data_IF_470687899869
#
_entry.id   IF_470687899869
#
_cell.length_a   1.000
_cell.length_b   1.000
_cell.length_c   1.000
_cell.angle_alpha   90.00
_cell.angle_beta   90.00
_cell.angle_gamma   90.00
#
_symmetry.space_group_name_H-M   'P 1'
#
loop_
_entity.id
_entity.type
_entity.pdbx_description
1 polymer ?
#
# COMPACT_ATOMS: atom_id res chain seq x y z
N UNK A 1 13.34 29.52 -0.75
CA UNK A 1 13.84 28.87 -1.33
C UNK A 1 13.15 28.45 -2.41
N UNK A 2 12.05 27.07 -2.13
CA UNK A 2 11.62 26.02 -3.74
C UNK A 2 10.98 27.47 -5.17
N UNK A 3 11.04 28.60 -4.84
CA UNK A 3 10.38 29.36 -5.73
C UNK A 3 12.14 29.55 -6.53
N UNK A 4 13.55 29.97 -6.12
CA UNK A 4 14.87 29.95 -6.66
C UNK A 4 14.86 28.79 -7.36
N UNK A 5 14.71 27.62 -7.10
CA UNK A 5 14.97 26.45 -8.01
C UNK A 5 14.58 26.01 -8.86
N UNK A 6 12.88 26.21 -8.46
CA UNK A 6 12.07 26.03 -9.79
C UNK A 6 11.91 27.09 -10.93
N UNK A 7 12.60 28.10 -10.70
CA UNK A 7 12.89 29.54 -11.80
C UNK A 7 14.16 29.23 -12.12
N UNK A 8 15.32 28.37 -11.43
CA UNK A 8 16.79 28.50 -11.97
C UNK A 8 16.86 27.83 -13.52
N UNK A 9 17.10 28.22 -14.41
CA UNK A 9 17.99 28.12 -15.77
C UNK A 9 18.30 26.60 -15.40
N UNK A 10 19.22 26.37 -14.56
CA UNK A 10 20.44 25.08 -14.43
C UNK A 10 20.35 25.49 -12.77
N UNK A 11 20.29 24.56 -11.65
CA UNK A 11 20.92 24.43 -10.73
C UNK A 11 22.45 23.47 -10.55
N UNK A 12 23.48 24.24 -10.05
CA UNK A 12 24.80 23.37 -10.27
C UNK A 12 24.65 23.28 -8.70
N UNK A 13 25.20 21.70 -8.36
CA UNK A 13 25.21 20.70 -7.53
C UNK A 13 26.81 20.79 -7.25
N UNK A 14 27.71 21.31 -6.24
CA UNK A 14 29.00 21.42 -6.10
C UNK A 14 29.35 20.84 -4.61
N UNK A 15 30.01 19.74 -5.17
CA UNK A 15 30.12 18.44 -4.22
C UNK A 15 31.51 18.72 -3.67
N UNK A 16 32.44 19.57 -4.15
CA UNK A 16 33.85 19.64 -3.24
C UNK A 16 34.66 19.68 -4.57
N UNK A 17 36.00 19.91 -4.14
CA UNK A 17 37.37 19.98 -4.86
C UNK A 17 37.68 18.35 -5.65
N UNK A 18 38.21 18.39 -7.05
CA UNK A 18 38.55 17.00 -7.64
C UNK A 18 39.63 16.53 -7.21
N UNK A 19 39.66 15.19 -6.94
CA UNK A 19 40.56 14.81 -6.81
C UNK A 19 40.43 13.76 -8.11
N UNK A 20 42.02 12.30 -8.25
CA UNK A 20 41.99 11.58 -8.92
C UNK A 20 40.72 10.60 -8.93
N UNK A 21 40.38 10.09 -6.85
CA UNK A 21 39.42 9.79 -6.58
C UNK A 21 38.11 9.81 -6.75
N UNK A 22 37.78 11.29 -6.60
CA UNK A 22 36.56 11.96 -7.26
C UNK A 22 35.91 11.38 -8.52
N UNK A 23 37.09 12.17 -9.54
CA UNK A 23 37.24 11.45 -11.09
C UNK A 23 36.75 10.09 -11.03
N UNK A 24 37.46 9.36 -10.74
CA UNK A 24 37.10 8.01 -10.83
C UNK A 24 35.76 7.61 -10.71
N UNK A 25 35.51 8.03 -9.57
CA UNK A 25 33.79 8.03 -8.75
C UNK A 25 32.81 8.60 -10.01
N UNK A 26 33.14 9.48 -10.20
CA UNK A 26 31.96 10.35 -11.25
C UNK A 26 31.82 9.37 -13.05
N UNK A 27 33.28 8.85 -13.03
CA UNK A 27 33.40 8.13 -14.55
C UNK A 27 32.63 6.77 -14.09
N UNK A 28 32.93 6.72 -12.97
CA UNK A 28 31.99 5.13 -12.79
C UNK A 28 30.58 5.31 -12.65
N UNK A 29 30.08 6.32 -11.71
CA UNK A 29 28.63 6.60 -12.36
C UNK A 29 28.30 6.38 -13.75
N UNK A 30 29.08 6.78 -14.53
CA UNK A 30 28.27 7.10 -16.05
C UNK A 30 28.94 5.99 -16.86
N UNK A 31 29.04 4.50 -16.49
CA UNK A 31 29.33 3.65 -16.65
C UNK A 31 28.35 2.75 -15.66
N UNK A 32 28.24 2.82 -14.54
CA UNK A 32 26.83 2.31 -13.60
C UNK A 32 25.74 2.79 -15.07
N UNK A 33 25.41 4.11 -15.38
CA UNK A 33 24.20 4.51 -16.09
C UNK A 33 24.04 3.39 -17.25
N UNK A 34 25.03 3.64 -17.97
CA UNK A 34 25.20 2.64 -19.51
C UNK A 34 25.06 1.31 -18.93
N UNK A 35 25.21 0.77 -17.50
CA UNK A 35 25.18 -0.41 -17.38
C UNK A 35 23.57 -0.97 -17.19
N UNK A 36 22.59 -0.33 -17.00
CA UNK A 36 21.25 0.03 -16.45
C UNK A 36 20.32 -1.36 -17.65
N UNK A 37 20.54 -1.46 -19.11
CA UNK A 37 20.08 -2.61 -20.04
C UNK A 37 20.17 -3.48 -19.67
N UNK A 38 21.51 -3.50 -19.20
CA UNK A 38 22.47 -5.40 -18.91
C UNK A 38 22.17 -5.37 -17.78
N UNK A 39 22.11 -4.83 -16.91
CA UNK A 39 21.84 -5.41 -15.65
C UNK A 39 19.93 -5.41 -15.26
N UNK A 40 19.82 -5.82 -15.90
CA UNK A 40 17.88 -5.80 -16.58
C UNK A 40 17.96 -7.29 -16.15
N UNK A 41 16.75 -7.56 -15.34
CA UNK A 41 16.73 -9.48 -14.79
C UNK A 41 16.11 -9.95 -15.90
N UNK A 42 15.70 -9.73 -16.83
CA UNK A 42 15.15 -9.98 -18.29
C UNK A 42 16.81 -10.72 -18.99
N UNK A 43 17.06 -10.26 -18.59
CA UNK A 43 18.96 -10.26 -19.87
C UNK A 43 19.37 -11.37 -18.33
N UNK A 44 19.10 -12.88 -17.96
CA UNK A 44 19.75 -13.73 -17.46
C UNK A 44 21.59 -13.32 -17.44
N UNK A 45 21.85 -14.20 -18.69
CA UNK A 45 23.79 -14.29 -19.09
C UNK A 45 24.02 -13.20 -19.15
N UNK A 46 23.29 -11.93 -19.54
CA UNK A 46 24.27 -10.86 -20.12
C UNK A 46 24.51 -10.18 -18.75
N UNK A 47 23.55 -9.98 -17.71
CA UNK A 47 23.22 -9.58 -16.21
C UNK A 47 24.48 -9.82 -15.34
N UNK A 48 24.88 -11.24 -15.80
CA UNK A 48 25.82 -11.86 -14.54
C UNK A 48 27.54 -11.46 -14.91
N UNK A 49 27.65 -11.67 -16.31
CA UNK A 49 28.88 -11.34 -16.83
C UNK A 49 28.89 -9.18 -16.23
N UNK A 50 28.06 -8.57 -16.82
CA UNK A 50 28.25 -7.10 -16.05
C UNK A 50 28.04 -7.08 -14.96
N UNK A 51 27.81 -7.64 -14.29
CA UNK A 51 27.93 -7.87 -12.80
C UNK A 51 29.09 -7.70 -12.36
N UNK A 52 29.48 -8.82 -12.57
CA UNK A 52 31.12 -9.47 -12.32
C UNK A 52 31.86 -8.56 -12.87
N UNK A 53 31.99 -7.60 -14.15
CA UNK A 53 32.80 -6.52 -14.27
C UNK A 53 32.63 -5.71 -13.91
N UNK A 54 31.66 -5.24 -12.85
CA UNK A 54 31.07 -4.13 -12.02
C UNK A 54 32.22 -4.23 -10.82
N UNK A 55 31.97 -5.84 -10.50
CA UNK A 55 32.18 -6.24 -9.06
C UNK A 55 33.98 -5.78 -9.02
N UNK A 56 34.83 -6.34 -10.19
CA UNK A 56 36.01 -6.30 -10.40
C UNK A 56 36.50 -4.92 -10.20
N UNK A 57 35.42 -4.22 -10.75
CA UNK A 57 36.06 -2.20 -11.30
C UNK A 57 37.13 -2.44 -10.05
N UNK A 58 36.77 -2.19 -9.11
CA UNK A 58 38.10 -1.44 -8.27
C UNK A 58 37.62 -0.27 -7.70
N UNK A 59 36.16 0.95 -8.40
CA UNK A 59 35.87 1.87 -8.18
C UNK A 59 34.57 2.10 -6.99
N UNK A 60 34.41 1.33 -6.26
CA UNK A 60 33.79 1.20 -5.58
C UNK A 60 34.11 2.13 -4.42
N UNK A 61 35.56 1.90 -4.15
CA UNK A 61 35.92 2.85 -2.83
C UNK A 61 35.80 3.95 -3.43
N UNK A 62 36.47 4.76 -4.39
CA UNK A 62 36.22 6.14 -5.00
C UNK A 62 34.59 6.33 -4.94
N UNK A 63 33.79 5.22 -5.44
CA UNK A 63 32.37 5.81 -4.89
C UNK A 63 31.91 6.12 -3.70
N UNK A 64 32.38 5.41 -2.67
CA UNK A 64 31.55 5.75 -1.64
C UNK A 64 32.59 6.87 -0.95
N UNK A 65 33.65 7.12 -0.80
CA UNK A 65 34.38 8.01 -0.77
C UNK A 65 33.50 9.54 -1.40
N UNK A 66 33.44 9.81 -2.74
CA UNK A 66 32.27 10.44 -3.02
C UNK A 66 30.83 11.27 -2.56
N UNK A 67 30.51 9.57 -2.17
CA UNK A 67 29.15 9.84 -1.92
C UNK A 67 29.05 10.33 0.10
N UNK A 68 29.92 9.85 0.26
CA UNK A 68 30.04 10.23 1.95
C UNK A 68 30.17 11.70 2.18
N UNK A 69 30.25 12.96 1.13
CA UNK A 69 30.69 13.86 1.14
C UNK A 69 29.41 15.25 1.83
N UNK A 70 29.73 15.95 2.25
CA UNK A 70 28.24 16.32 3.20
C UNK A 70 27.21 16.94 2.61
N UNK A 71 27.26 17.48 1.34
CA UNK A 71 26.06 17.70 0.50
C UNK A 71 24.65 16.66 0.68
N UNK A 72 25.61 15.06 0.81
CA UNK A 72 24.34 14.01 0.42
C UNK A 72 23.73 13.60 1.51
N UNK A 73 23.87 14.46 2.84
CA UNK A 73 23.49 14.30 4.34
C UNK A 73 22.53 15.78 4.66
N UNK A 74 22.36 16.71 4.04
CA UNK A 74 21.90 17.53 4.31
C UNK A 74 20.44 17.56 4.03
N UNK A 75 19.65 17.40 4.55
CA UNK A 75 17.95 18.43 4.10
C UNK A 75 17.51 19.04 3.89
N UNK A 76 18.04 20.02 3.69
CA UNK A 76 17.54 20.80 2.71
C UNK A 76 18.10 21.12 1.26
N UNK A 77 19.24 20.01 0.75
CA UNK A 77 19.49 20.11 -0.31
C UNK A 77 18.20 19.04 -1.39
N UNK A 78 17.22 18.68 -0.66
CA UNK A 78 16.29 18.00 -1.50
C UNK A 78 15.19 18.73 -2.47
N UNK A 79 15.64 20.03 -1.65
CA UNK A 79 14.50 21.20 -2.48
C UNK A 79 15.45 21.11 -3.74
N UNK A 80 16.42 21.45 -3.76
CA UNK A 80 17.83 21.58 -4.94
C UNK A 80 17.87 20.78 -5.46
N UNK A 81 17.60 19.03 -5.60
CA UNK A 81 17.73 18.05 -6.16
C UNK A 81 16.10 17.72 -6.80
N UNK A 82 14.94 18.11 -6.15
CA UNK A 82 13.72 17.49 -7.08
C UNK A 82 13.17 18.80 -7.65
N UNK A 83 13.29 19.87 -7.26
CA UNK A 83 12.45 21.32 -7.50
C UNK A 83 13.11 21.90 -9.17
N UNK A 84 14.55 22.10 -9.11
CA UNK A 84 15.59 22.39 -9.70
C UNK A 84 14.87 21.43 -11.52
N UNK A 85 14.56 22.62 -12.45
CA UNK A 85 14.36 21.84 -13.76
C UNK A 85 15.61 21.02 -14.35
N UNK A 86 16.92 21.64 -14.51
CA UNK A 86 18.07 21.25 -14.82
C UNK A 86 18.90 21.36 -13.45
N UNK A 87 19.61 20.08 -13.14
CA UNK A 87 20.20 19.71 -11.98
C UNK A 87 22.02 19.07 -12.57
N UNK A 88 23.11 19.68 -12.47
CA UNK A 88 24.41 19.14 -12.68
C UNK A 88 25.13 18.87 -11.49
N UNK A 89 25.55 17.60 -10.99
CA UNK A 89 26.68 17.49 -9.91
C UNK A 89 27.85 17.71 -10.82
N UNK A 90 28.94 19.06 -9.85
CA UNK A 90 29.76 18.77 -10.37
C UNK A 90 30.91 18.26 -8.78
N UNK A 91 32.12 18.06 -9.09
CA UNK A 91 33.18 17.18 -8.15
C UNK A 91 34.28 18.01 -8.98
N UNK A 92 35.23 18.91 -8.67
CA UNK A 92 36.23 19.21 -9.93
C UNK A 92 35.67 19.72 -11.08
N UNK A 93 36.95 19.32 -11.81
CA UNK A 93 36.16 19.28 -13.60
C UNK A 93 34.73 18.37 -13.91
N UNK A 94 35.19 17.49 -13.18
CA UNK A 94 33.84 16.12 -13.52
C UNK A 94 32.54 16.54 -13.55
N UNK A 95 31.37 15.79 -13.91
CA UNK A 95 30.17 16.03 -13.49
C UNK A 95 29.18 14.84 -14.15
N UNK A 96 27.84 14.83 -13.74
CA UNK A 96 26.94 13.99 -13.67
C UNK A 96 25.84 14.50 -13.79
N UNK A 97 25.27 14.51 -14.89
CA UNK A 97 23.50 15.75 -14.92
C UNK A 97 22.55 14.48 -14.26
N UNK A 98 21.44 14.95 -13.22
CA UNK A 98 20.61 14.50 -12.50
C UNK A 98 19.64 12.69 -12.73
N UNK A 99 19.47 13.03 -14.47
CA UNK A 99 18.96 11.85 -14.73
C UNK A 99 19.79 10.86 -14.85
N UNK A 100 21.17 10.97 -15.14
CA UNK A 100 22.02 9.80 -15.32
C UNK A 100 22.58 9.53 -13.69
N UNK A 101 22.99 10.62 -13.17
CA UNK A 101 23.15 9.96 -11.69
C UNK A 101 21.91 9.24 -10.64
N UNK A 102 20.67 9.36 -11.58
CA UNK A 102 19.41 8.86 -10.78
C UNK A 102 19.38 6.97 -11.68
N UNK A 103 19.73 6.38 -12.89
CA UNK A 103 20.37 5.78 -13.30
C UNK A 103 21.12 5.15 -12.66
N UNK A 104 22.72 5.53 -12.85
CA UNK A 104 23.89 5.10 -12.34
C UNK A 104 23.52 4.78 -10.48
N UNK A 105 22.50 5.44 -9.88
CA UNK A 105 22.25 4.88 -8.32
C UNK A 105 21.37 3.47 -8.31
N UNK A 106 20.25 3.68 -9.26
CA UNK A 106 19.56 2.11 -9.32
C UNK A 106 20.25 1.39 -10.10
N UNK A 107 21.44 1.35 -10.89
CA UNK A 107 22.46 -0.18 -11.21
C UNK A 107 23.38 0.02 -9.65
N UNK A 108 23.63 0.92 -9.23
CA UNK A 108 24.85 0.73 -7.80
C UNK A 108 23.60 0.02 -7.15
N UNK A 109 22.50 0.24 -6.66
CA UNK A 109 21.28 -0.54 -5.68
C UNK A 109 21.02 -2.37 -6.31
N UNK A 110 21.23 -2.39 -7.75
CA UNK A 110 21.15 -4.19 -7.96
C UNK A 110 22.77 -4.70 -7.45
N UNK A 111 23.72 -4.27 -7.64
CA UNK A 111 25.46 -4.63 -7.48
C UNK A 111 25.13 -4.59 -6.21
N UNK A 112 24.77 -3.78 -4.93
CA UNK A 112 24.85 -3.62 -3.25
C UNK A 112 23.94 -4.93 -3.07
N UNK A 113 22.80 -4.79 -3.94
CA UNK A 113 21.82 -6.39 -3.64
C UNK A 113 22.51 -7.57 -3.38
N UNK A 114 23.44 -7.57 -4.33
CA UNK A 114 23.85 -8.97 -4.50
C UNK A 114 25.30 -8.53 -3.83
N UNK A 115 26.20 -8.21 -3.56
CA UNK A 115 27.27 -8.04 -2.59
C UNK A 115 26.72 -6.54 -1.66
N UNK A 116 26.59 -7.09 -0.43
CA UNK A 116 26.30 -5.52 0.58
C UNK A 116 27.87 -4.77 0.61
N UNK A 117 28.67 -5.57 0.81
CA UNK A 117 29.98 -5.05 1.33
C UNK A 117 30.91 -4.07 0.39
N UNK A 118 30.47 -3.91 -1.12
CA UNK A 118 31.08 -3.06 -1.87
C UNK A 118 30.52 -1.58 -1.71
N UNK A 119 29.87 -0.99 -0.77
CA UNK A 119 29.19 -0.07 -0.27
C UNK A 119 28.22 0.02 0.88
N UNK A 120 28.76 0.74 1.74
CA UNK A 120 27.90 0.60 3.25
C UNK A 120 26.89 1.07 2.96
N UNK A 121 25.66 0.51 3.22
CA UNK A 121 24.01 1.46 3.33
C UNK A 121 24.22 2.20 4.24
N UNK A 122 25.14 2.68 4.90
CA UNK A 122 24.75 3.85 5.61
C UNK A 122 25.26 5.24 4.85
N UNK A 123 26.16 4.50 3.60
CA UNK A 123 26.85 5.68 2.62
C UNK A 123 25.49 6.07 1.76
N UNK A 124 25.61 4.57 1.48
CA UNK A 124 24.02 4.65 -0.13
C UNK A 124 23.21 5.39 0.13
N UNK A 125 22.41 4.97 1.67
CA UNK A 125 20.97 5.41 2.07
C UNK A 125 21.16 7.56 1.45
N UNK A 126 21.94 8.01 2.42
CA UNK A 126 22.10 9.80 2.10
C UNK A 126 22.44 9.39 0.69
N UNK A 127 22.98 9.00 -0.12
CA UNK A 127 22.94 9.56 -1.76
C UNK A 127 21.78 9.09 -2.47
N UNK A 128 20.93 8.07 -1.76
CA UNK A 128 19.72 7.38 -2.37
C UNK A 128 18.55 8.77 -2.30
N UNK A 129 18.54 9.37 -3.20
CA UNK A 129 17.03 10.47 -3.12
C UNK A 129 16.06 9.82 -2.45
N UNK A 130 15.83 8.52 -2.99
CA UNK A 130 14.23 7.98 -2.52
C UNK A 130 14.12 7.29 -0.52
N UNK A 131 15.06 7.38 -0.52
CA UNK A 131 15.83 7.06 0.95
C UNK A 131 16.44 8.38 2.10
N UNK A 132 17.03 9.29 1.21
CA UNK A 132 16.96 10.67 2.17
C UNK A 132 16.09 11.16 3.31
N UNK A 133 14.17 10.82 2.85
CA UNK A 133 13.24 11.26 3.22
C UNK A 133 13.32 10.17 4.69
N UNK A 134 13.94 9.52 4.74
CA UNK A 134 13.34 8.27 5.52
C UNK A 134 13.61 9.42 7.72
N UNK A 135 14.76 10.05 7.62
CA UNK A 135 14.86 10.69 8.81
C UNK A 135 14.14 12.55 9.61
N UNK A 136 13.85 12.79 7.86
CA UNK A 136 13.87 14.18 7.61
C UNK A 136 12.11 14.35 6.59
N UNK A 137 11.53 13.47 6.60
CA UNK A 137 10.46 13.19 5.57
C UNK A 137 9.47 14.36 5.80
N UNK A 138 9.44 14.85 6.83
CA UNK A 138 7.96 15.95 7.20
C UNK A 138 9.04 17.62 6.93
N UNK A 139 10.35 17.83 7.54
CA UNK A 139 10.98 18.93 6.92
C UNK A 139 11.68 19.31 5.44
N UNK A 140 11.91 17.77 5.12
CA UNK A 140 12.64 18.18 4.09
C UNK A 140 11.80 18.65 2.55
N UNK A 141 9.99 17.98 2.59
CA UNK A 141 9.23 18.02 2.35
C UNK A 141 8.73 19.39 2.51
N UNK A 142 9.05 20.61 3.10
CA UNK A 142 8.04 21.96 3.63
C UNK A 142 8.59 22.92 2.27
N UNK A 143 9.34 22.33 1.55
CA UNK A 143 9.60 23.62 0.08
C UNK A 143 8.73 22.81 -0.93
N UNK A 144 7.95 21.78 -0.77
CA UNK A 144 7.48 21.14 -1.86
C UNK A 144 5.69 21.02 -1.10
N UNK A 145 6.02 20.72 -0.04
CA UNK A 145 4.18 20.50 0.43
C UNK A 145 3.41 22.32 0.40
N UNK A 146 2.22 22.17 0.13
CA UNK A 146 0.87 23.03 -0.24
C UNK A 146 0.93 23.28 1.26
N UNK A 147 0.64 22.90 2.11
CA UNK A 147 0.24 23.18 3.42
C UNK A 147 1.38 22.93 4.27
N UNK A 148 2.67 23.57 4.19
CA UNK A 148 3.46 23.67 4.76
C UNK A 148 3.77 23.88 6.07
N UNK A 149 2.60 24.96 6.38
CA UNK A 149 1.98 25.30 7.74
C UNK A 149 1.98 24.30 8.78
N UNK A 150 1.00 23.39 8.47
CA UNK A 150 1.09 22.11 9.18
C UNK A 150 1.79 21.72 10.20
N UNK A 151 3.34 21.46 9.60
CA UNK A 151 4.38 21.19 9.56
C UNK A 151 5.30 22.05 11.00
N UNK A 152 4.83 23.31 10.58
CA UNK A 152 5.35 24.67 11.54
C UNK A 152 6.69 24.41 11.46
N UNK A 153 7.39 25.06 12.17
CA UNK A 153 8.57 25.85 12.53
C UNK A 153 9.76 24.35 12.47
N UNK A 154 10.61 23.67 11.59
CA UNK A 154 11.47 22.38 12.20
C UNK A 154 12.09 22.47 13.50
N UNK A 155 11.32 21.47 14.07
CA UNK A 155 12.49 21.26 15.53
C UNK A 155 13.38 19.79 15.61
N UNK A 156 14.08 20.05 15.99
CA UNK A 156 15.36 19.11 16.05
C UNK A 156 15.69 18.28 17.18
N UNK A 157 15.01 19.33 18.17
CA UNK A 157 15.40 19.23 19.62
C UNK A 157 13.92 18.01 19.94
N UNK A 158 12.78 17.87 19.78
CA UNK A 158 12.01 16.54 20.24
C UNK A 158 12.36 15.42 19.44
N UNK A 159 11.92 14.30 20.26
CA UNK A 159 11.68 13.35 19.66
C UNK A 159 10.74 12.92 18.33
N UNK A 160 10.83 12.17 17.08
CA UNK A 160 10.80 11.65 16.50
C UNK A 160 8.83 11.33 16.42
N UNK A 161 8.67 10.61 17.65
CA UNK A 161 6.89 10.67 18.09
C UNK A 161 6.85 11.63 18.09
N UNK A 162 7.04 12.45 18.48
CA UNK A 162 6.36 14.17 19.15
C UNK A 162 6.13 14.62 18.08
N UNK A 163 7.28 15.07 17.19
CA UNK A 163 7.23 15.60 15.79
C UNK A 163 6.18 15.27 14.71
N UNK A 164 5.85 13.63 14.70
CA UNK A 164 4.74 13.01 14.31
C UNK A 164 3.68 13.13 14.75
N UNK A 165 3.40 12.94 16.46
CA UNK A 165 2.36 13.47 16.80
C UNK A 165 1.83 14.59 16.74
N UNK A 166 2.77 15.72 16.72
CA UNK A 166 2.21 17.37 16.41
C UNK A 166 1.84 17.31 15.14
N UNK A 167 2.09 16.71 13.56
CA UNK A 167 1.78 17.10 12.53
C UNK A 167 0.26 16.07 12.52
N UNK A 168 0.18 15.37 13.55
CA UNK A 168 -1.13 14.64 13.66
C UNK A 168 -2.50 15.60 13.89
N UNK A 169 -2.21 15.90 15.07
CA UNK A 169 -2.77 17.30 15.98
C UNK A 169 -2.99 18.20 14.95
N UNK A 170 -2.17 19.24 14.75
CA UNK A 170 -1.96 20.21 13.42
C UNK A 170 -3.05 19.52 12.43
N UNK A 171 -2.42 18.81 11.67
CA UNK A 171 -4.09 18.30 10.66
C UNK A 171 -5.11 18.46 11.18
N UNK A 172 -5.54 17.73 11.98
CA UNK A 172 -7.41 17.46 12.57
C UNK A 172 -6.93 19.21 13.28
N UNK A 173 -6.89 19.89 13.62
CA UNK A 173 -7.13 21.17 13.91
C UNK A 173 -7.44 21.87 12.89
N UNK A 174 -6.64 21.64 12.08
CA UNK A 174 -6.87 22.51 10.00
C UNK A 174 -7.90 22.03 9.54
N UNK A 175 -8.10 20.69 9.58
CA UNK A 175 -9.13 19.93 8.63
C UNK A 175 -10.09 19.17 9.24
N UNK A 176 -10.08 19.38 10.52
CA UNK A 176 -11.28 18.70 11.31
C UNK A 176 -11.65 17.59 10.68
N UNK A 177 -10.52 16.35 10.48
CA UNK A 177 -10.77 14.90 10.00
C UNK A 177 -9.46 14.13 10.58
N UNK A 178 -10.16 13.31 10.59
CA UNK A 178 -9.39 12.42 11.71
C UNK A 178 -8.60 11.01 10.71
N UNK A 179 -8.93 11.34 9.14
CA UNK A 179 -8.55 10.29 8.39
C UNK A 179 -6.87 10.47 8.32
N UNK A 180 -6.33 11.09 8.89
CA UNK A 180 -5.26 11.23 8.58
C UNK A 180 -4.63 10.21 9.46
N UNK A 181 -4.83 9.37 10.76
CA UNK A 181 -5.22 8.29 11.48
C UNK A 181 -4.99 6.88 10.69
N UNK A 182 -6.29 6.72 9.64
CA UNK A 182 -6.18 5.75 9.26
C UNK A 182 -4.66 5.13 8.38
N UNK A 183 -4.07 6.16 8.09
CA UNK A 183 -2.50 6.03 7.36
C UNK A 183 -1.90 5.17 8.46
N UNK A 184 -2.28 5.25 9.64
CA UNK A 184 -1.55 4.54 10.93
C UNK A 184 -0.83 2.79 10.55
N UNK A 185 -2.59 2.39 10.07
CA UNK A 185 -1.59 0.87 9.11
C UNK A 185 -1.11 0.80 8.20
N UNK A 186 -1.10 1.45 7.76
CA UNK A 186 -0.56 1.16 5.89
C UNK A 186 1.12 2.10 6.49
N UNK A 187 1.37 2.76 7.19
CA UNK A 187 2.29 3.02 8.11
C UNK A 187 2.97 2.53 9.41
N UNK A 188 2.87 1.31 9.76
CA UNK A 188 2.96 0.81 10.68
C UNK A 188 3.98 -0.32 9.99
N UNK A 189 4.00 -1.28 9.42
CA UNK A 189 3.94 -2.73 9.21
C UNK A 189 5.51 -3.05 9.28
N UNK A 190 6.76 -2.54 8.90
CA UNK A 190 7.92 -2.61 9.09
C UNK A 190 9.19 -1.79 9.42
N UNK A 191 8.35 -0.74 10.27
CA UNK A 191 9.81 -0.78 11.43
C UNK A 191 9.60 -1.49 12.79
N UNK A 192 10.63 -2.36 12.98
CA UNK A 192 12.06 -2.39 12.27
C UNK A 192 12.55 -3.78 12.80
N UNK A 193 12.74 -4.45 11.31
CA UNK A 193 13.82 -5.40 11.78
C UNK A 193 15.01 -5.38 12.08
N UNK A 194 15.74 -3.78 12.79
CA UNK A 194 16.97 -3.78 13.31
C UNK A 194 16.94 -2.62 14.01
N UNK A 195 17.04 -2.48 15.55
CA UNK A 195 17.02 -1.67 16.32
C UNK A 195 15.67 -1.32 17.29
N UNK A 196 15.72 -1.71 18.42
CA UNK A 196 15.46 -1.15 19.58
C UNK A 196 14.56 0.56 19.36
N UNK A 197 13.47 0.47 20.50
CA UNK A 197 12.88 1.32 21.45
C UNK A 197 12.27 2.46 21.06
N UNK A 198 12.16 2.66 19.80
CA UNK A 198 11.37 4.10 19.44
C UNK A 198 9.60 3.71 19.07
N UNK A 199 8.92 3.29 19.90
CA UNK A 199 7.48 3.32 20.30
C UNK A 199 6.72 4.32 19.80
N UNK A 200 6.27 4.76 18.25
CA UNK A 200 5.69 5.99 17.97
C UNK A 200 3.91 5.41 18.85
N UNK A 201 2.94 6.30 19.21
CA UNK A 201 1.73 6.10 19.12
C UNK A 201 0.54 4.94 18.07
N UNK A 202 -0.24 4.27 18.34
CA UNK A 202 -1.14 3.13 17.40
C UNK A 202 -1.54 4.36 16.19
N UNK A 203 -2.12 5.39 17.02
CA UNK A 203 -2.83 6.50 15.74
C UNK A 203 -2.04 7.25 14.66
N UNK A 204 -0.61 7.76 15.14
CA UNK A 204 0.14 8.37 14.71
C UNK A 204 0.91 7.45 13.17
N UNK A 205 0.77 7.94 11.69
CA UNK A 205 1.62 7.02 10.96
C UNK A 205 3.06 7.40 11.05
N UNK A 206 4.01 6.28 10.80
CA UNK A 206 5.39 6.46 11.17
C UNK A 206 5.53 6.07 9.67
N UNK A 207 5.80 7.40 9.10
CA UNK A 207 6.20 7.87 7.97
C UNK A 207 7.95 7.29 7.46
N UNK A 208 8.65 6.57 7.96
CA UNK A 208 9.77 6.08 8.75
C UNK A 208 9.57 4.66 7.81
N UNK A 209 8.44 4.13 7.57
CA UNK A 209 8.14 3.05 7.04
C UNK A 209 8.35 2.58 5.47
N UNK A 210 9.01 1.93 5.07
CA UNK A 210 9.22 1.56 3.58
C UNK A 210 7.68 1.09 2.99
N UNK A 211 7.14 1.83 2.82
CA UNK A 211 6.25 1.53 2.02
C UNK A 211 5.89 1.68 0.24
N UNK A 212 5.45 0.57 0.04
CA UNK A 212 5.38 0.44 -1.58
C UNK A 212 3.94 1.39 -1.70
N UNK A 213 3.96 1.91 -2.43
CA UNK A 213 2.70 2.92 -3.26
C UNK A 213 1.85 2.00 -3.28
N UNK A 214 1.00 1.52 -3.05
CA UNK A 214 0.14 0.60 -3.52
C UNK A 214 -1.08 1.85 -3.65
N UNK A 215 -2.02 2.28 -5.51
CA UNK A 215 -2.58 2.66 -5.77
C UNK A 215 -4.34 2.28 -5.26
N UNK A 216 -4.29 1.37 -4.24
CA UNK A 216 -5.58 1.43 -3.66
C UNK A 216 -6.31 2.57 -2.77
N UNK A 217 -7.12 3.35 -2.33
CA UNK A 217 -7.03 4.44 -1.06
C UNK A 217 -7.49 3.33 -0.56
N UNK A 218 -7.02 3.97 1.14
CA UNK A 218 -7.40 3.47 2.31
C UNK A 218 -8.78 3.69 2.62
N UNK A 219 -9.39 1.97 2.35
CA UNK A 219 -10.96 2.04 2.86
C UNK A 219 -11.47 2.78 3.92
N UNK A 220 -10.51 3.26 4.96
CA UNK A 220 -10.91 4.37 5.74
C UNK A 220 -11.08 5.56 5.58
N UNK A 221 -10.29 5.90 4.24
CA UNK A 221 -10.27 7.13 3.96
C UNK A 221 -10.61 7.62 2.07
N UNK A 222 -11.88 7.05 1.69
CA UNK A 222 -12.24 6.83 0.57
C UNK A 222 -13.09 8.75 0.53
N UNK A 223 -12.78 9.44 1.85
CA UNK A 223 -13.16 11.15 1.29
C UNK A 223 -12.67 11.62 0.11
N UNK A 224 -13.75 11.94 -0.62
CA UNK A 224 -13.60 13.27 -1.98
C UNK A 224 -12.84 14.44 -1.41
N UNK A 225 -11.98 14.40 -0.08
CA UNK A 225 -11.60 15.48 0.68
C UNK A 225 -10.59 16.13 0.08
N UNK A 226 -10.27 17.24 -0.34
CA UNK A 226 -8.47 17.39 -1.16
C UNK A 226 -7.20 17.68 -0.35
N UNK A 227 -7.91 17.34 0.92
CA UNK A 227 -6.31 17.26 2.33
C UNK A 227 -5.94 15.92 2.08
N UNK A 228 -6.71 14.74 2.26
CA UNK A 228 -6.22 13.46 2.37
C UNK A 228 -6.07 13.41 0.92
N UNK A 229 -4.67 13.28 0.32
CA UNK A 229 -4.54 13.30 -1.63
C UNK A 229 -4.84 11.80 -1.98
N UNK A 230 -6.15 12.16 -1.91
CA UNK A 230 -6.45 10.73 -2.69
C UNK A 230 -6.06 10.59 -4.47
N UNK A 231 -5.41 9.65 -4.86
CA UNK A 231 -5.31 9.56 -6.26
C UNK A 231 -7.20 9.87 -6.78
N UNK A 232 -7.80 10.65 -6.53
CA UNK A 232 -8.99 10.89 -7.01
C UNK A 232 -9.24 12.55 -7.68
N UNK A 233 -8.69 12.42 -8.80
CA UNK A 233 -8.40 13.99 -9.13
C UNK A 233 -9.85 14.43 -9.51
N UNK A 234 -10.76 14.38 -8.76
CA UNK A 234 -12.38 15.11 -8.82
C UNK A 234 -12.50 16.42 -9.53
N UNK A 235 -11.41 16.79 -9.32
CA UNK A 235 -11.53 18.47 -10.11
C UNK A 235 -11.29 18.35 -11.08
N UNK A 236 -10.45 17.37 -12.11
CA UNK A 236 -9.95 16.72 -13.38
C UNK A 236 -11.01 16.22 -13.70
N UNK A 237 -11.46 15.34 -13.80
CA UNK A 237 -12.37 14.66 -14.18
C UNK A 237 -14.12 14.87 -14.54
N UNK A 238 -14.37 15.85 -15.31
CA UNK A 238 -16.18 16.13 -15.56
C UNK A 238 -16.93 14.99 -15.38
N UNK A 239 -16.49 13.83 -15.87
CA UNK A 239 -17.27 13.02 -15.85
C UNK A 239 -17.69 12.22 -14.63
N UNK A 240 -16.92 12.64 -13.45
CA UNK A 240 -16.75 12.24 -11.78
C UNK A 240 -18.03 13.35 -11.23
N UNK A 241 -18.86 13.83 -11.70
CA UNK A 241 -19.65 15.38 -11.52
C UNK A 241 -20.75 14.75 -10.70
N UNK A 242 -21.44 13.70 -11.24
CA UNK A 242 -22.64 12.70 -11.11
C UNK A 242 -22.12 11.87 -9.49
N UNK A 243 -20.82 11.41 -9.82
CA UNK A 243 -20.44 10.72 -9.18
C UNK A 243 -19.62 10.92 -7.90
N UNK A 244 -19.23 12.61 -7.70
CA UNK A 244 -18.42 13.14 -6.82
C UNK A 244 -19.21 12.74 -5.49
N UNK A 245 -20.54 12.58 -4.91
CA UNK A 245 -21.43 12.27 -4.09
C UNK A 245 -21.50 11.45 -3.17
N UNK A 246 -20.83 10.46 -3.84
CA UNK A 246 -20.43 9.12 -2.40
C UNK A 246 -19.15 9.05 -1.74
N UNK A 247 -18.68 10.45 -1.14
CA UNK A 247 -17.88 10.50 -0.03
C UNK A 247 -18.16 9.80 1.17
N UNK A 248 -17.97 8.52 1.30
CA UNK A 248 -18.28 7.33 2.42
C UNK A 248 -17.52 7.58 3.43
N UNK A 249 -18.60 8.98 4.48
CA UNK A 249 -18.03 9.77 5.79
C UNK A 249 -18.93 8.77 6.50
N UNK A 250 -18.72 7.96 7.88
CA UNK A 250 -19.37 7.55 8.55
C UNK A 250 -20.16 8.29 9.46
N UNK A 251 -19.04 9.57 9.75
CA UNK A 251 -19.65 10.82 10.26
C UNK A 251 -20.36 11.76 9.62
N UNK A 252 -20.00 11.55 8.54
CA UNK A 252 -20.81 12.85 7.52
C UNK A 252 -20.09 14.23 7.23
N UNK A 253 -20.93 14.75 7.91
CA UNK A 253 -20.73 16.67 8.44
C UNK A 253 -20.05 16.69 10.04
N UNK A 254 -20.75 15.57 10.92
CA UNK A 254 -20.15 15.94 12.18
C UNK A 254 -18.56 16.05 12.46
N UNK A 255 -18.18 16.74 13.24
CA UNK A 255 -16.88 17.51 13.48
C UNK A 255 -16.43 16.16 14.64
N UNK A 256 -15.13 15.60 14.69
CA UNK A 256 -14.46 14.36 15.79
C UNK A 256 -14.18 15.06 17.06
N UNK A 257 -15.09 14.36 17.86
CA UNK A 257 -14.59 14.68 19.09
C UNK A 257 -13.73 14.16 20.03
N UNK A 258 -12.20 14.91 20.33
CA UNK A 258 -11.37 14.48 20.11
C UNK A 258 -10.09 15.02 21.75
N UNK A 259 -9.51 14.46 22.52
CA UNK A 259 -8.70 14.62 23.65
C UNK A 259 -6.96 13.82 23.32
N UNK A 260 -6.08 15.08 23.30
CA UNK A 260 -4.83 13.94 23.55
C UNK A 260 -4.45 14.23 25.08
N UNK A 261 -3.58 13.04 25.53
CA UNK A 261 -2.99 13.22 26.78
C UNK A 261 -1.59 14.25 26.02
N UNK A 262 -1.11 14.70 27.76
CA UNK A 262 -0.11 15.44 27.93
C UNK A 262 0.95 15.07 27.23
N UNK A 263 1.24 14.20 26.72
CA UNK A 263 2.54 13.50 26.72
C UNK A 263 2.28 12.87 24.97
N UNK A 264 1.05 13.24 24.25
CA UNK A 264 0.83 12.80 23.23
C UNK A 264 0.72 11.20 22.98
N UNK A 265 0.90 10.51 24.28
CA UNK A 265 0.58 8.70 23.60
C UNK A 265 -0.77 8.68 23.43
N UNK A 266 -1.68 8.96 24.02
CA UNK A 266 -2.77 8.79 23.69
C UNK A 266 -4.25 9.49 23.20
N UNK A 267 -4.61 9.42 22.27
CA UNK A 267 -5.76 9.73 21.64
C UNK A 267 -6.92 9.15 21.96
N UNK A 268 -7.74 9.89 22.32
CA UNK A 268 -9.23 9.31 22.84
C UNK A 268 -9.95 10.32 21.86
N UNK A 269 -11.22 9.41 21.53
CA UNK A 269 -11.81 10.01 20.61
C UNK A 269 -13.63 9.53 20.93
N UNK A 270 -14.17 9.94 20.50
CA UNK A 270 -16.04 9.92 20.78
C UNK A 270 -16.40 9.17 19.92
N UNK A 271 -16.96 7.77 19.79
CA UNK A 271 -17.38 6.96 18.93
C UNK A 271 -18.46 6.39 19.11
N UNK A 272 -19.38 5.59 18.08
CA UNK A 272 -20.18 5.19 18.14
C UNK A 272 -20.49 3.42 17.74
N UNK A 273 -21.01 2.65 19.30
CA UNK A 273 -20.81 1.67 18.79
C UNK A 273 -21.66 1.35 18.18
N UNK A 274 -20.92 0.29 16.72
CA UNK A 274 -21.80 -0.50 15.68
C UNK A 274 -22.27 -1.54 15.66
N UNK A 275 -21.53 -2.46 15.97
CA UNK A 275 -21.63 -3.80 16.59
C UNK A 275 -19.90 -4.46 16.33
N UNK A 276 -20.27 -5.72 16.92
CA UNK A 276 -19.25 -6.51 17.39
C UNK A 276 -18.81 -7.34 16.01
N UNK A 277 -17.30 -7.21 16.43
CA UNK A 277 -16.74 -8.44 14.98
C UNK A 277 -16.90 -9.78 15.66
N UNK A 278 -17.76 -10.75 14.75
CA UNK A 278 -18.06 -11.92 15.23
C UNK A 278 -16.61 -13.04 15.18
N UNK A 279 -15.80 -12.52 14.02
CA UNK A 279 -14.64 -13.39 13.31
C UNK A 279 -13.78 -12.36 12.62
N UNK A 280 -12.43 -12.82 12.51
CA UNK A 280 -11.32 -12.17 11.94
C UNK A 280 -10.92 -13.05 10.85
N UNK A 281 -10.37 -12.92 9.92
CA UNK A 281 -9.40 -14.22 8.73
C UNK A 281 -8.48 -14.01 9.10
N UNK A 282 -7.77 -15.08 8.85
CA UNK A 282 -6.43 -15.23 9.05
C UNK A 282 -5.43 -14.80 7.88
N UNK A 283 -4.38 -14.41 8.39
CA UNK A 283 -3.20 -13.36 7.21
C UNK A 283 -2.09 -14.33 7.54
N UNK A 284 -1.12 -13.84 6.39
CA UNK A 284 0.34 -14.30 6.81
C UNK A 284 1.26 -13.99 7.61
N UNK A 285 0.76 -12.79 7.64
CA UNK A 285 1.52 -11.77 8.48
C UNK A 285 1.13 -11.70 9.88
N UNK A 286 0.48 -12.27 10.40
CA UNK A 286 0.44 -12.98 11.83
C UNK A 286 0.65 -14.35 12.08
N UNK A 287 0.77 -15.14 10.95
CA UNK A 287 0.97 -16.71 11.14
C UNK A 287 0.03 -17.23 12.12
N UNK A 288 -1.50 -16.38 12.11
CA UNK A 288 -2.71 -16.90 12.91
C UNK A 288 -3.56 -17.31 11.56
N UNK A 289 -4.26 -18.42 12.44
CA UNK A 289 -5.69 -18.97 11.62
C UNK A 289 -6.33 -18.07 11.94
N UNK A 290 -8.22 -18.26 11.13
CA UNK A 290 -8.97 -17.55 11.49
C UNK A 290 -9.54 -17.31 12.82
N UNK A 291 -9.90 -16.16 13.20
CA UNK A 291 -9.93 -15.93 15.17
C UNK A 291 -12.00 -15.96 14.94
N UNK A 292 -12.77 -16.42 15.54
CA UNK A 292 -13.86 -16.36 16.06
C UNK A 292 -14.50 -16.68 17.06
N UNK A 293 -15.27 -15.70 17.66
CA UNK A 293 -15.80 -15.55 18.67
C UNK A 293 -17.07 -15.77 18.62
N UNK A 294 -17.98 -17.20 18.14
CA UNK A 294 -18.95 -17.40 17.78
C UNK A 294 -20.28 -17.01 18.79
N UNK A 295 -20.53 -15.72 18.38
CA UNK A 295 -21.68 -15.63 19.16
C UNK A 295 -22.65 -15.91 18.64
N UNK A 296 -23.85 -16.55 19.91
CA UNK A 296 -24.88 -17.09 19.99
C UNK A 296 -26.18 -16.05 19.21
N UNK A 297 -25.64 -15.19 19.47
CA UNK A 297 -26.19 -13.41 18.55
C UNK A 297 -26.60 -13.33 17.29
N UNK A 298 -25.34 -14.00 16.76
CA UNK A 298 -25.32 -13.62 15.14
C UNK A 298 -25.26 -15.60 14.44
N UNK A 299 -26.03 -16.64 15.63
CA UNK A 299 -26.25 -18.07 14.87
C UNK A 299 -27.92 -17.68 14.93
N UNK A 300 -28.59 -18.23 13.62
CA UNK A 300 -30.16 -17.96 13.45
C UNK A 300 -30.49 -18.87 13.92
N UNK A 301 -30.05 -20.02 14.97
CA UNK A 301 -30.35 -20.90 15.87
C UNK A 301 -30.89 -20.73 17.37
N UNK A 302 -30.63 -19.25 17.23
CA UNK A 302 -30.67 -18.61 18.89
C UNK A 302 -32.78 -17.90 18.82
N UNK A 303 -33.26 -17.71 17.77
CA UNK A 303 -34.93 -17.14 17.70
C UNK A 303 -35.19 -18.18 17.74
N UNK A 304 -35.42 -19.62 17.60
CA UNK A 304 -36.45 -20.67 18.19
C UNK A 304 -35.87 -21.34 19.12
N UNK A 305 -36.50 -20.92 20.11
CA UNK A 305 -35.73 -21.60 21.45
C UNK A 305 -36.78 -23.36 21.73
N UNK A 306 -37.10 -24.02 20.74
CA UNK A 306 -37.13 -25.28 21.04
C UNK A 306 -36.85 -26.43 19.98
N UNK A 307 -35.58 -27.18 19.35
CA UNK A 307 -35.38 -28.00 18.44
C UNK A 307 -34.30 -28.37 19.19
N UNK A 308 -34.02 -29.73 19.07
CA UNK A 308 -33.42 -31.24 18.92
C UNK A 308 -32.02 -31.29 18.29
N UNK A 309 -31.27 -31.71 18.60
CA UNK A 309 -30.09 -31.72 17.76
C UNK A 309 -30.15 -31.89 16.45
N UNK A 310 -29.73 -30.96 15.55
CA UNK A 310 -29.88 -30.77 14.02
C UNK A 310 -28.65 -31.55 13.81
N UNK A 311 -28.54 -32.84 13.49
CA UNK A 311 -28.02 -33.44 12.68
C UNK A 311 -28.06 -33.69 11.17
N UNK A 312 -27.99 -32.12 10.67
CA UNK A 312 -27.74 -32.04 9.08
C UNK A 312 -28.13 -30.37 8.62
N UNK A 313 -26.83 -29.94 8.02
CA UNK A 313 -27.18 -28.62 7.42
C UNK A 313 -28.02 -28.71 6.73
N UNK A 314 -29.38 -28.30 7.32
CA UNK A 314 -30.22 -27.94 6.01
C UNK A 314 -29.66 -26.97 4.54
N UNK A 315 -29.59 -27.16 3.53
CA UNK A 315 -29.24 -26.83 2.66
C UNK A 315 -30.77 -25.43 2.17
N UNK A 316 -30.11 -24.16 2.60
CA UNK A 316 -30.93 -22.99 2.34
C UNK A 316 -30.81 -22.34 1.08
N UNK A 317 -31.04 -22.75 0.08
CA UNK A 317 -30.53 -22.29 -1.27
C UNK A 317 -30.18 -21.03 -1.25
N UNK A 318 -31.39 -20.55 -1.01
CA UNK A 318 -32.06 -18.71 -0.99
C UNK A 318 -31.32 -17.92 -0.39
N UNK A 319 -30.64 -18.54 1.09
CA UNK A 319 -30.18 -18.02 2.37
C UNK A 319 -28.49 -17.83 1.74
N UNK A 320 -27.97 -19.50 1.35
CA UNK A 320 -26.46 -19.10 0.72
C UNK A 320 -25.81 -18.71 -0.28
N UNK A 321 -27.17 -18.09 -1.53
CA UNK A 321 -26.82 -17.28 -2.31
C UNK A 321 -26.94 -15.67 -2.00
N UNK A 322 -27.69 -15.44 -1.19
CA UNK A 322 -27.48 -14.25 -0.67
C UNK A 322 -26.45 -13.81 0.39
N UNK A 323 -25.95 -15.19 0.87
CA UNK A 323 -24.31 -14.73 1.52
C UNK A 323 -23.25 -14.55 0.73
N UNK A 324 -23.34 -15.39 -0.55
CA UNK A 324 -22.55 -15.30 -1.65
C UNK A 324 -22.38 -13.87 -2.08
N UNK A 325 -23.87 -13.23 -2.52
CA UNK A 325 -23.73 -11.96 -2.50
C UNK A 325 -23.24 -11.14 -2.20
N UNK A 326 -23.30 -10.93 -0.88
CA UNK A 326 -22.89 -10.53 0.18
C UNK A 326 -21.29 -10.37 0.53
N UNK A 327 -20.77 -11.56 0.76
CA UNK A 327 -19.52 -12.06 0.78
C UNK A 327 -18.76 -11.38 -0.87
N UNK A 328 -19.22 -11.70 -1.90
CA UNK A 328 -19.02 -11.03 -2.92
C UNK A 328 -18.99 -9.16 -3.09
N UNK A 329 -19.72 -9.02 -2.36
CA UNK A 329 -19.83 -7.55 -2.38
C UNK A 329 -18.87 -7.39 -1.55
N UNK A 330 -18.53 -8.11 -0.50
CA UNK A 330 -17.68 -7.36 0.62
C UNK A 330 -16.36 -7.21 -0.09
N UNK A 331 -15.83 -8.64 -1.15
CA UNK A 331 -14.45 -8.65 -1.52
C UNK A 331 -14.06 -7.50 -2.67
N UNK A 332 -15.52 -7.28 -3.19
CA UNK A 332 -15.01 -6.21 -4.24
C UNK A 332 -15.59 -4.78 -3.47
N UNK A 333 -15.60 -4.56 -2.25
CA UNK A 333 -16.46 -3.47 -1.30
C UNK A 333 -17.75 -2.81 -2.64
N UNK A 334 -18.49 -3.70 -3.29
CA UNK A 334 -19.60 -3.31 -4.00
C UNK A 334 -19.01 -2.53 -5.40
N UNK A 335 -17.82 -2.42 -5.90
CA UNK A 335 -17.06 -1.51 -6.60
C UNK A 335 -16.40 -2.00 -7.89
N UNK A 336 -16.73 -1.72 -9.14
CA UNK A 336 -15.97 -2.23 -10.68
C UNK A 336 -15.03 -1.57 -10.59
N UNK A 337 -14.92 0.15 -10.06
CA UNK A 337 -13.19 0.73 -10.75
C UNK A 337 -12.88 1.38 -9.23
N UNK A 338 -11.33 1.29 -9.73
CA UNK A 338 -10.41 2.10 -8.46
C UNK A 338 -10.92 3.49 -7.61
N UNK A 339 -11.82 3.89 -8.47
CA UNK A 339 -12.51 5.38 -8.07
C UNK A 339 -13.49 4.92 -7.50
N UNK A 340 -14.25 3.90 -7.29
CA UNK A 340 -15.63 3.37 -6.90
C UNK A 340 -16.84 4.40 -7.42
N UNK A 341 -16.67 4.59 -8.93
CA UNK A 341 -17.42 5.21 -9.72
C UNK A 341 -18.81 4.40 -10.26
N UNK A 342 -18.46 2.85 -10.25
CA UNK A 342 -19.30 2.38 -10.42
C UNK A 342 -20.07 1.17 -10.02
N UNK A 343 -21.08 0.43 -9.35
CA UNK A 343 -21.29 -0.33 -8.94
C UNK A 343 -20.36 -1.81 -9.59
N UNK A 344 -20.08 -2.94 -8.58
CA UNK A 344 -19.65 -3.91 -9.14
C UNK A 344 -20.53 -4.96 -9.83
N UNK A 345 -20.31 -5.46 -10.68
CA UNK A 345 -20.95 -6.62 -11.88
C UNK A 345 -21.30 -7.85 -10.83
N UNK A 346 -22.07 -7.72 -10.20
CA UNK A 346 -21.95 -8.65 -8.96
C UNK A 346 -21.66 -9.83 -9.64
N UNK A 347 -22.98 -10.79 -10.52
CA UNK A 347 -22.88 -11.83 -10.90
C UNK A 347 -21.52 -12.22 -11.46
N UNK A 348 -21.02 -11.35 -12.03
CA UNK A 348 -20.04 -11.37 -12.77
C UNK A 348 -18.15 -11.69 -11.55
N UNK A 349 -18.17 -10.89 -10.53
CA UNK A 349 -17.31 -11.37 -9.52
C UNK A 349 -17.47 -12.33 -8.68
N UNK A 350 -19.01 -12.73 -8.81
CA UNK A 350 -19.71 -13.97 -7.62
C UNK A 350 -19.04 -14.68 -8.61
N UNK A 351 -19.19 -15.16 -9.92
CA UNK A 351 -18.86 -16.39 -10.67
C UNK A 351 -17.36 -16.54 -10.71
N UNK A 352 -16.58 -15.59 -10.96
CA UNK A 352 -15.65 -15.21 -11.26
C UNK A 352 -14.46 -15.40 -9.62
N UNK A 353 -15.12 -15.52 -8.29
CA UNK A 353 -14.90 -15.45 -7.29
C UNK A 353 -15.21 -17.29 -7.01
N UNK A 354 -16.01 -17.61 -7.33
CA UNK A 354 -16.87 -19.18 -7.02
C UNK A 354 -15.76 -20.09 -8.18
N UNK A 355 -15.60 -19.73 -9.39
CA UNK A 355 -14.62 -20.44 -9.94
C UNK A 355 -12.99 -20.59 -9.35
N UNK A 356 -12.82 -19.29 -8.64
CA UNK A 356 -11.11 -19.79 -7.73
C UNK A 356 -11.61 -20.51 -6.74
N UNK A 357 -12.55 -20.76 -6.31
CA UNK A 357 -13.15 -21.25 -4.87
C UNK A 357 -13.02 -22.98 -5.64
N UNK A 358 -13.63 -23.24 -6.88
CA UNK A 358 -13.99 -24.58 -7.11
C UNK A 358 -12.29 -25.02 -7.96
N UNK A 359 -11.26 -23.93 -8.15
CA UNK A 359 -10.31 -24.46 -8.40
C UNK A 359 -8.83 -24.67 -7.44
N UNK A 360 -9.72 -23.87 -6.09
CA UNK A 360 -8.62 -24.01 -5.31
C UNK A 360 -9.22 -25.96 -3.92
N UNK A 361 -10.19 -25.57 -4.13
CA UNK A 361 -10.51 -26.77 -3.53
C UNK A 361 -10.62 -28.72 -4.56
N UNK A 362 -10.55 -28.06 -5.67
CA UNK A 362 -10.60 -29.56 -6.52
C UNK A 362 -9.06 -29.69 -6.97
N UNK A 363 -8.67 -28.72 -7.26
CA UNK A 363 -7.30 -28.70 -7.92
C UNK A 363 -6.08 -27.71 -7.53
N UNK A 364 -5.89 -28.10 -6.04
CA UNK A 364 -4.90 -26.80 -5.49
C UNK A 364 -3.49 -26.43 -6.18
N UNK A 365 -3.12 -27.30 -6.72
CA UNK A 365 -1.83 -27.43 -7.90
C UNK A 365 -2.45 -26.44 -8.65
N UNK A 366 -3.10 -25.86 -9.15
CA UNK A 366 -3.55 -25.25 -10.39
C UNK A 366 -3.82 -23.78 -9.71
N UNK A 367 -4.76 -23.55 -8.82
CA UNK A 367 -4.83 -22.86 -8.13
C UNK A 367 -3.11 -21.62 -7.83
N UNK A 368 -3.50 -19.99 -7.77
CA UNK A 368 -2.84 -19.47 -7.87
C UNK A 368 -2.23 -19.30 -6.14
N UNK A 369 -1.21 -19.29 -6.21
CA UNK A 369 -0.23 -19.58 -4.97
C UNK A 369 -0.85 -19.19 -3.85
N UNK A 370 -1.14 -17.21 -3.81
CA UNK A 370 -1.71 -16.31 -3.00
C UNK A 370 -2.86 -16.60 -2.49
N UNK A 371 -4.06 -16.85 -3.83
CA UNK A 371 -4.90 -17.55 -3.48
C UNK A 371 -5.59 -18.31 -2.76
N UNK A 372 -4.63 -19.70 -3.00
CA UNK A 372 -4.67 -20.80 -2.28
C UNK A 372 -4.24 -20.73 -1.04
N UNK A 373 -3.07 -19.61 -0.76
CA UNK A 373 -2.91 -20.24 1.01
C UNK A 373 -3.94 -18.71 1.44
N UNK A 374 -3.97 -17.82 1.01
CA UNK A 374 -5.30 -16.95 1.63
C UNK A 374 -6.56 -17.88 1.76
N UNK A 375 -7.34 -19.04 0.63
CA UNK A 375 -8.38 -19.56 1.23
C UNK A 375 -8.15 -20.35 2.16
N UNK A 376 -6.73 -21.49 1.90
CA UNK A 376 -6.46 -22.40 3.72
C UNK A 376 -6.38 -21.62 5.18
N UNK A 377 -5.66 -20.04 4.89
CA UNK A 377 -6.02 -19.67 6.27
C UNK A 377 -7.55 -19.04 6.44
N UNK A 378 -8.48 -18.98 5.69
CA UNK A 378 -9.80 -18.51 5.84
C UNK A 378 -10.63 -19.23 5.54
N UNK A 379 -10.78 -20.39 4.60
CA UNK A 379 -11.74 -21.89 4.89
C UNK A 379 -12.92 -22.27 6.05
N UNK A 380 -12.58 -22.17 7.22
CA UNK A 380 -12.93 -22.63 8.00
C UNK A 380 -13.48 -21.52 8.87
N UNK A 381 -13.63 -20.08 8.54
CA UNK A 381 -14.33 -18.98 8.67
C UNK A 381 -16.08 -18.63 8.67
N UNK A 382 -16.64 -18.69 9.57
CA UNK A 382 -18.05 -19.13 10.00
C UNK A 382 -18.80 -17.74 9.54
N UNK A 383 -19.57 -17.65 8.72
CA UNK A 383 -20.37 -16.62 8.25
C UNK A 383 -21.87 -16.67 8.68
N UNK A 384 -22.28 -16.18 9.36
CA UNK A 384 -23.87 -16.81 10.23
C UNK A 384 -23.88 -18.00 10.20
N UNK A 385 -23.02 -18.77 10.47
CA UNK A 385 -23.07 -20.03 10.69
C UNK A 385 -22.65 -20.97 9.85
N UNK A 386 -22.35 -20.30 7.86
CA UNK A 386 -21.85 -20.83 7.45
C UNK A 386 -20.44 -21.01 7.07
N UNK A 387 -19.31 -22.07 6.83
CA UNK A 387 -18.24 -21.75 6.50
C UNK A 387 -18.30 -21.06 5.05
N UNK A 388 -16.99 -20.31 4.98
CA UNK A 388 -16.31 -20.25 3.55
C UNK A 388 -16.21 -21.17 2.79
N UNK A 389 -15.99 -22.24 3.22
CA UNK A 389 -15.89 -23.26 2.07
C UNK A 389 -17.08 -23.93 1.93
N UNK A 390 -17.95 -24.68 3.42
CA UNK A 390 -19.58 -25.01 2.73
C UNK A 390 -20.32 -23.53 1.50
N UNK A 391 -20.10 -22.67 2.27
CA UNK A 391 -20.85 -21.16 0.91
C UNK A 391 -19.94 -21.79 -0.45
N UNK A 392 -19.03 -21.45 -0.91
CA UNK A 392 -17.93 -21.57 -1.76
C UNK A 392 -18.28 -23.34 -2.80
N UNK A 393 -18.89 -24.38 -2.04
CA UNK A 393 -19.45 -25.71 -2.73
C UNK A 393 -21.30 -25.40 -2.66
N UNK A 394 -21.89 -25.26 -2.22
CA UNK A 394 -23.16 -24.84 -2.47
C UNK A 394 -23.54 -24.23 -3.92
N UNK A 395 -22.84 -23.03 -3.78
CA UNK A 395 -22.23 -22.33 -5.04
C UNK A 395 -22.36 -23.43 -6.18
N UNK A 396 -21.96 -24.30 -6.23
CA UNK A 396 -21.86 -24.95 -7.38
C UNK A 396 -23.45 -25.78 -8.00
N UNK A 397 -23.90 -26.26 -7.10
CA UNK A 397 -25.80 -26.22 -7.62
C UNK A 397 -26.54 -25.85 -7.62
N UNK A 398 -26.37 -24.16 -7.53
CA UNK A 398 -27.30 -23.14 -8.35
C UNK A 398 -26.75 -22.83 -10.02
N UNK A 399 -25.89 -23.07 -10.22
CA UNK A 399 -24.99 -22.74 -11.32
C UNK A 399 -25.54 -23.80 -12.49
N UNK A 400 -25.57 -25.33 -12.38
CA UNK A 400 -26.02 -26.51 -12.76
C UNK A 400 -27.27 -26.35 -13.44
N UNK A 401 -28.30 -25.73 -12.89
CA UNK A 401 -29.47 -25.79 -13.25
C UNK A 401 -29.88 -25.05 -14.54
N UNK A 402 -29.40 -24.01 -14.53
CA UNK A 402 -29.44 -23.48 -15.87
C UNK A 402 -28.36 -23.25 -16.61
N UNK A 403 -27.70 -24.30 -17.30
CA UNK A 403 -26.65 -24.39 -18.05
C UNK A 403 -27.81 -24.10 -19.59
N UNK A 404 -27.77 -22.80 -20.53
CA UNK A 404 -28.11 -22.82 -21.57
C UNK A 404 -26.87 -22.41 -22.01
N UNK A 405 -26.27 -23.58 -23.71
CA UNK A 405 -25.64 -23.55 -24.16
C UNK A 405 -24.81 -22.27 -24.52
N UNK A 406 -23.70 -21.79 -23.98
CA UNK A 406 -22.44 -20.79 -24.49
C UNK A 406 -21.61 -21.62 -24.73
N UNK A 407 -21.39 -22.64 -25.59
CA UNK A 407 -20.31 -23.59 -26.25
C UNK A 407 -20.04 -23.35 -27.43
N UNK A 408 -20.75 -21.95 -28.20
CA UNK A 408 -20.31 -21.67 -29.71
C UNK A 408 -19.79 -19.87 -29.53
N UNK A 409 -18.72 -19.09 -29.09
CA UNK A 409 -17.94 -17.98 -29.72
C UNK A 409 -16.37 -18.24 -29.25
N UNK A 410 -15.77 -18.03 -29.65
CA UNK A 410 -14.80 -18.02 -30.13
C UNK A 410 -13.83 -16.62 -29.20
N UNK A 411 -14.14 -16.93 -27.83
CA UNK A 411 -13.58 -15.90 -26.62
C UNK A 411 -13.79 -16.19 -25.46
N UNK A 412 -13.55 -17.44 -25.48
CA UNK A 412 -13.48 -18.07 -23.77
C UNK A 412 -11.81 -17.72 -23.26
N UNK A 413 -11.07 -17.99 -24.30
CA UNK A 413 -9.66 -17.41 -23.98
C UNK A 413 -9.05 -16.78 -23.80
N UNK A 414 -10.05 -15.42 -23.83
CA UNK A 414 -9.76 -14.27 -23.60
C UNK A 414 -9.92 -13.76 -21.83
N UNK A 415 -10.95 -14.08 -21.10
CA UNK A 415 -11.26 -13.82 -20.31
C UNK A 415 -10.05 -14.12 -18.65
N UNK A 416 -9.39 -15.12 -19.01
CA UNK A 416 -8.21 -15.22 -18.34
C UNK A 416 -7.18 -13.95 -18.42
N UNK A 417 -7.67 -13.12 -19.84
CA UNK A 417 -6.58 -12.23 -19.93
C UNK A 417 -6.84 -11.19 -19.50
N UNK A 418 -8.14 -10.75 -18.46
CA UNK A 418 -8.06 -9.32 -18.15
C UNK A 418 -7.90 -9.10 -16.36
N UNK A 419 -7.96 -10.61 -16.29
CA UNK A 419 -7.56 -10.75 -14.51
C UNK A 419 -6.07 -10.85 -14.28
N UNK A 420 -5.36 -12.05 -15.84
CA UNK A 420 -3.79 -12.17 -15.02
C UNK A 420 -2.80 -11.15 -16.44
N UNK A 421 -3.29 -10.69 -17.01
CA UNK A 421 -2.60 -9.94 -18.36
C UNK A 421 -2.18 -8.08 -18.24
N UNK A 422 -2.09 -8.13 -16.98
CA UNK A 422 -0.49 -7.13 -17.41
C UNK A 422 0.36 -7.22 -15.87
N UNK A 423 1.82 -7.50 -16.17
CA UNK A 423 3.10 -7.82 -14.89
C UNK A 423 2.87 -6.52 -13.54
N UNK A 424 1.75 -5.31 -14.06
CA UNK A 424 1.23 -5.06 -12.58
C UNK A 424 0.08 -4.71 -12.23
N UNK A 425 -0.91 -5.51 -13.08
CA UNK A 425 -2.30 -5.37 -12.72
C UNK A 425 -2.67 -7.13 -11.45
N UNK A 426 -1.60 -7.85 -11.72
CA UNK A 426 -1.59 -9.01 -10.84
C UNK A 426 -1.72 -9.04 -9.50
N UNK A 427 -0.79 -7.69 -9.00
CA UNK A 427 -1.11 -7.22 -7.60
C UNK A 427 -2.45 -6.95 -7.08
N UNK A 428 -3.18 -6.46 -8.08
CA UNK A 428 -4.29 -5.66 -7.70
C UNK A 428 -5.30 -6.44 -7.28
N UNK A 429 -5.75 -7.53 -7.65
CA UNK A 429 -6.92 -8.15 -7.32
C UNK A 429 -6.96 -8.78 -5.78
N UNK A 430 -5.52 -9.98 -6.35
CA UNK A 430 -5.23 -10.48 -5.04
C UNK A 430 -4.63 -9.68 -3.84
N UNK A 431 -4.27 -8.15 -3.85
CA UNK A 431 -3.94 -7.22 -3.37
C UNK A 431 -4.90 -6.86 -2.52
N UNK A 432 -6.16 -6.28 -3.14
CA UNK A 432 -7.22 -6.29 -2.41
C UNK A 432 -8.41 -7.27 -1.53
N UNK A 433 -8.24 -8.50 -1.99
CA UNK A 433 -8.81 -9.68 -1.24
C UNK A 433 -8.30 -9.78 0.40
N UNK A 434 -6.49 -9.40 -0.04
CA UNK A 434 -5.51 -9.33 1.00
C UNK A 434 -5.08 -8.70 2.11
N UNK A 435 -5.83 -7.47 1.16
CA UNK A 435 -5.90 -6.34 2.31
C UNK A 435 -6.90 -5.81 2.92
N UNK A 436 -8.11 -6.19 2.11
CA UNK A 436 -9.63 -6.42 2.58
C UNK A 436 -9.85 -7.03 3.83
N UNK A 437 -8.94 -8.41 3.96
CA UNK A 437 -8.99 -9.52 5.25
C UNK A 437 -8.03 -9.13 6.17
N UNK A 438 -7.32 -8.15 5.77
CA UNK A 438 -6.73 -7.85 7.25
C UNK A 438 -7.19 -6.67 8.16
N UNK A 439 -8.39 -6.22 7.51
CA UNK A 439 -8.99 -5.15 8.65
C UNK A 439 -10.36 -4.72 8.27
N UNK A 440 -11.58 -5.84 7.86
CA UNK A 440 -12.68 -5.57 7.17
C UNK A 440 -13.24 -6.74 7.52
N UNK A 441 -13.75 -7.40 8.61
CA UNK A 441 -15.00 -8.10 8.77
C UNK A 441 -16.09 -6.82 8.43
N UNK A 442 -16.92 -7.07 7.89
CA UNK A 442 -18.53 -5.73 8.37
C UNK A 442 -19.23 -7.16 7.20
N UNK A 443 -20.36 -8.04 8.57
CA UNK A 443 -20.88 -8.49 7.83
C UNK A 443 -22.34 -7.56 8.51
N UNK A 444 -22.96 -7.26 7.09
CA UNK A 444 -24.53 -6.94 6.91
C UNK A 444 -25.02 -6.41 8.15
N UNK A 445 -25.26 -5.34 8.50
CA UNK A 445 -26.57 -4.63 9.21
C UNK A 445 -28.17 -4.31 8.11
N UNK A 446 -28.77 -5.67 9.13
CA UNK A 446 -30.02 -5.20 8.45
C UNK A 446 -30.62 -3.85 8.60
N UNK A 447 -31.15 -3.12 7.80
CA UNK A 447 -31.91 -1.46 8.20
C UNK A 447 -32.60 -1.73 9.46
N UNK A 448 -32.85 -1.58 10.95
CA UNK A 448 -34.05 -1.58 11.66
C UNK A 448 -35.00 -0.56 11.20
N UNK A 449 -36.06 -0.98 10.78
CA UNK A 449 -37.58 0.14 10.61
C UNK A 449 -37.26 0.74 11.34
N UNK A 450 -36.77 1.83 11.62
CA UNK A 450 -37.50 2.82 12.55
C UNK A 450 -39.18 3.02 12.50
N UNK A 451 -39.56 3.00 13.87
CA UNK A 451 -40.65 3.13 14.53
C UNK A 451 -41.14 4.76 14.76
#
# INVERSE_FOLDING_TARGET
>A
MGRIYKESKRTVVWLGEGTKDSDDAINFLHILARSKKRLHWKNKPKREVEIQKLLDSGKWKPLETLLLRPWWRQVWTLQEFIIAPKLIFYCGSKSIERGRFGVAMGSLDRCRKIDNHLIKLETFIPAWNRRRLIRDHIYSLLGLAKDRELAGRPDYESSVDKIYSKLVESFIDTYKSLDIICFADLFSKHCVKSDTHLTIPSWVPDWRADVVPFVVPLMASQSARSHIGNFRPLAKLPILTHYATTPYAAAGTSLPEIAFSDDFRVLTCKAILIDYIDGLGGTEAASSSCIQSTSLINSPIAMEADVKPVRSIQIDLDLDSILMDDLTRSLVLDREDRYLSHPAPLERFRKEFQDLCVVAIEQPKEADPWFRDWFELNKSLCIRGRTLEILCRIAKISVSSKMTNVMDTPGTVLCLGYMIRREKKKEWHAGLLLRITGTLVWLLTEPKKET
#
